data_IF_501522262477
#
_entry.id   IF_501522262477
#
_cell.length_a   1.000
_cell.length_b   1.000
_cell.length_c   1.000
_cell.angle_alpha   90.00
_cell.angle_beta   90.00
_cell.angle_gamma   90.00
#
_symmetry.space_group_name_H-M   'P 1'
#
loop_
_entity.id
_entity.type
_entity.pdbx_description
1 polymer ?
#
# COMPACT_ATOMS: atom_id res chain seq x y z
N UNK A 1 -47.40 31.64 -41.38
CA UNK A 1 -46.54 30.51 -41.66
C UNK A 1 -45.59 29.72 -40.94
N UNK A 2 -44.78 28.51 -40.49
CA UNK A 2 -44.04 27.56 -39.60
C UNK A 2 -42.30 28.44 -40.24
N UNK A 3 -41.89 28.64 -39.71
CA UNK A 3 -40.52 28.98 -39.50
C UNK A 3 -39.92 27.28 -38.80
N UNK A 4 -39.65 26.82 -39.15
CA UNK A 4 -38.62 25.54 -39.01
C UNK A 4 -37.53 25.55 -38.33
N UNK A 5 -36.96 25.98 -37.07
CA UNK A 5 -35.41 25.65 -36.63
C UNK A 5 -35.02 24.04 -36.36
N UNK A 6 -33.99 24.08 -37.16
CA UNK A 6 -33.37 22.63 -37.31
C UNK A 6 -32.19 23.21 -36.21
N UNK A 7 -32.02 22.17 -35.12
CA UNK A 7 -30.69 23.11 -34.59
C UNK A 7 -30.00 21.48 -34.48
N UNK A 8 -29.42 21.65 -35.58
CA UNK A 8 -28.09 20.69 -35.82
C UNK A 8 -26.89 20.95 -34.83
N UNK A 9 -27.17 19.94 -33.44
CA UNK A 9 -25.94 20.08 -32.66
C UNK A 9 -25.25 18.98 -33.40
N UNK A 10 -24.16 19.57 -33.41
CA UNK A 10 -22.78 19.06 -33.94
C UNK A 10 -21.66 18.53 -32.51
N UNK A 11 -22.53 16.99 -32.37
CA UNK A 11 -21.61 16.26 -31.30
C UNK A 11 -19.93 16.28 -31.49
N UNK A 12 -19.20 17.35 -31.31
CA UNK A 12 -17.81 17.29 -31.80
C UNK A 12 -17.49 16.72 -30.55
N UNK A 13 -17.11 15.24 -30.99
CA UNK A 13 -16.40 13.91 -30.58
C UNK A 13 -15.14 14.48 -30.51
N UNK A 14 -14.91 14.87 -29.32
CA UNK A 14 -13.41 14.76 -28.50
C UNK A 14 -13.50 13.09 -28.50
N UNK A 15 -12.81 12.95 -29.54
CA UNK A 15 -11.87 11.41 -29.05
C UNK A 15 -11.34 11.52 -27.82
N UNK A 16 -11.26 10.95 -26.41
CA UNK A 16 -10.20 10.79 -26.06
C UNK A 16 -8.70 10.14 -26.70
N UNK A 17 -7.83 11.22 -26.91
CA UNK A 17 -6.72 10.85 -26.98
C UNK A 17 -6.09 9.99 -26.20
N UNK A 18 -5.95 9.35 -26.97
CA UNK A 18 -5.13 7.85 -26.01
C UNK A 18 -3.30 8.23 -25.81
N UNK A 19 -3.93 9.22 -24.23
CA UNK A 19 -2.43 9.82 -23.83
C UNK A 19 -1.70 8.32 -23.84
N UNK A 20 -0.51 8.07 -24.52
CA UNK A 20 0.43 6.78 -24.65
C UNK A 20 0.31 6.90 -23.02
N UNK A 21 -0.13 5.49 -22.78
CA UNK A 21 0.11 5.06 -21.76
C UNK A 21 1.62 4.81 -21.83
N UNK A 22 2.41 5.10 -21.40
CA UNK A 22 3.83 4.87 -21.12
C UNK A 22 4.37 3.68 -20.41
N UNK A 23 4.00 2.47 -21.16
CA UNK A 23 4.66 1.24 -20.59
C UNK A 23 5.32 1.30 -19.76
N UNK A 24 4.65 0.65 -18.57
CA UNK A 24 5.84 0.43 -17.26
C UNK A 24 6.24 -0.80 -17.99
N UNK A 25 7.77 -0.23 -18.12
CA UNK A 25 8.64 -1.64 -18.50
C UNK A 25 9.26 -1.35 -17.22
N UNK A 26 9.20 -3.15 -16.66
CA UNK A 26 9.43 -3.65 -15.68
C UNK A 26 11.58 -3.69 -15.66
N UNK A 27 11.86 -2.86 -14.85
CA UNK A 27 13.82 -2.98 -14.78
C UNK A 27 13.66 -3.77 -14.54
N UNK A 28 14.94 -4.46 -15.04
CA UNK A 28 15.69 -5.83 -14.58
C UNK A 28 16.38 -5.50 -13.44
N UNK A 29 16.10 -5.22 -12.22
CA UNK A 29 16.46 -4.75 -11.09
C UNK A 29 17.29 -5.66 -9.96
N UNK A 30 17.21 -6.64 -10.33
CA UNK A 30 18.11 -7.24 -8.83
C UNK A 30 18.26 -8.85 -10.20
N UNK A 31 19.47 -9.42 -8.91
CA UNK A 31 19.87 -11.04 -8.98
C UNK A 31 19.08 -11.34 -8.00
N UNK A 32 19.09 -12.72 -8.80
CA UNK A 32 17.47 -13.53 -8.05
C UNK A 32 18.37 -13.96 -6.27
N UNK A 33 18.04 -14.30 -6.07
CA UNK A 33 18.76 -14.46 -4.06
C UNK A 33 17.39 -14.96 -3.35
N UNK A 34 18.03 -16.12 -2.61
CA UNK A 34 17.57 -16.83 -1.46
C UNK A 34 17.79 -15.42 -0.23
N UNK A 35 18.62 -14.95 -0.31
CA UNK A 35 18.56 -13.99 0.88
C UNK A 35 18.11 -13.06 0.91
N UNK A 36 17.17 -12.25 1.61
CA UNK A 36 16.77 -10.70 2.43
C UNK A 36 17.63 -9.63 2.42
N UNK A 37 17.28 -8.72 1.63
CA UNK A 37 17.64 -7.55 0.97
C UNK A 37 16.93 -6.38 2.13
N UNK A 38 17.36 -5.98 2.90
CA UNK A 38 16.75 -4.99 4.08
C UNK A 38 17.00 -3.52 3.84
N UNK A 39 15.96 -2.96 3.86
CA UNK A 39 15.94 -1.60 3.70
C UNK A 39 16.27 -0.38 5.18
N UNK A 40 15.63 0.59 4.70
CA UNK A 40 15.25 1.75 6.41
C UNK A 40 13.74 1.30 6.54
N UNK A 41 13.68 1.77 7.83
CA UNK A 41 12.26 1.70 8.58
C UNK A 41 11.49 0.19 8.36
N UNK A 42 12.57 -0.90 8.48
CA UNK A 42 12.11 -2.54 8.26
C UNK A 42 11.37 -2.98 7.49
N UNK A 43 12.07 -2.34 6.06
CA UNK A 43 11.87 -2.62 4.30
C UNK A 43 12.35 -3.74 4.48
N UNK A 44 12.00 -5.18 3.60
CA UNK A 44 12.96 -6.10 3.92
C UNK A 44 12.17 -7.05 2.91
N UNK A 45 12.76 -7.19 1.59
CA UNK A 45 12.29 -7.56 0.37
C UNK A 45 13.39 -8.80 -0.57
N UNK A 46 12.78 -9.61 -1.53
CA UNK A 46 13.35 -11.01 -2.00
C UNK A 46 13.53 -10.62 -3.02
N UNK A 47 14.51 -10.52 -3.74
CA UNK A 47 14.26 -10.61 -5.50
C UNK A 47 14.25 -12.19 -5.96
N UNK A 48 12.66 -12.07 -6.32
CA UNK A 48 12.38 -13.82 -6.99
C UNK A 48 12.40 -14.33 -8.22
N UNK A 49 12.55 -13.09 -9.18
CA UNK A 49 12.56 -13.12 -10.73
C UNK A 49 13.54 -12.17 -10.68
N UNK A 50 14.23 -11.59 -12.08
CA UNK A 50 15.11 -10.65 -12.18
C UNK A 50 14.37 -9.42 -12.27
N UNK A 51 13.18 -9.80 -12.41
CA UNK A 51 11.75 -8.17 -12.40
C UNK A 51 11.09 -8.39 -11.00
N UNK A 52 10.81 -9.32 -10.75
CA UNK A 52 9.67 -9.48 -9.14
C UNK A 52 10.58 -9.36 -7.65
N UNK A 53 9.88 -8.83 -7.27
CA UNK A 53 10.61 -8.71 -5.74
C UNK A 53 9.20 -9.26 -4.65
N UNK A 54 9.49 -9.14 -3.61
CA UNK A 54 8.16 -9.72 -2.49
C UNK A 54 8.90 -9.57 -1.31
N UNK A 55 8.14 -8.76 -0.63
CA UNK A 55 8.92 -7.88 0.53
C UNK A 55 7.61 -7.11 1.46
N UNK A 56 7.99 -7.21 2.10
CA UNK A 56 7.65 -5.95 3.05
C UNK A 56 7.89 -4.46 2.78
N UNK A 57 7.44 -3.14 2.52
CA UNK A 57 7.74 -2.23 2.46
C UNK A 57 8.69 -1.31 3.59
N UNK A 58 8.59 -0.02 3.09
CA UNK A 58 9.12 1.22 4.24
C UNK A 58 7.67 0.96 5.42
N UNK A 59 7.87 0.45 6.87
CA UNK A 59 7.24 0.82 8.05
C UNK A 59 6.96 2.78 8.26
N UNK A 60 5.47 3.04 8.13
CA UNK A 60 5.53 3.97 8.67
C UNK A 60 5.09 4.14 9.67
N UNK A 61 5.32 5.22 11.01
CA UNK A 61 5.10 5.05 12.35
C UNK A 61 4.11 6.08 12.72
N UNK A 62 3.29 6.13 13.50
CA UNK A 62 2.31 7.32 13.97
C UNK A 62 2.32 7.07 15.63
N UNK A 63 2.20 8.40 15.83
CA UNK A 63 2.50 8.54 17.36
C UNK A 63 3.14 7.34 18.32
N UNK A 64 4.81 6.86 17.86
CA UNK A 64 5.19 5.95 18.48
C UNK A 64 4.51 3.94 18.45
N UNK A 65 3.53 4.13 18.09
CA UNK A 65 2.52 3.26 18.88
C UNK A 65 2.00 2.41 17.44
N UNK A 66 1.61 3.13 16.40
CA UNK A 66 0.94 2.28 15.46
C UNK A 66 2.12 2.10 14.30
N UNK A 67 1.75 1.30 13.62
CA UNK A 67 3.01 1.06 12.03
C UNK A 67 2.24 0.40 11.02
N UNK A 68 2.38 1.33 10.04
CA UNK A 68 1.54 0.84 8.87
C UNK A 68 2.90 0.14 7.33
N UNK A 69 2.46 -0.90 6.83
CA UNK A 69 3.44 -1.50 6.42
C UNK A 69 2.82 -1.87 4.94
N UNK A 70 3.19 -2.15 3.92
CA UNK A 70 2.55 -2.91 2.62
C UNK A 70 3.21 -4.05 2.66
N UNK A 71 2.68 -4.87 2.71
CA UNK A 71 2.77 -6.47 1.81
C UNK A 71 3.07 -6.69 0.56
N UNK A 72 3.80 -6.79 -0.25
CA UNK A 72 3.96 -6.34 -1.51
C UNK A 72 4.56 -7.65 -2.25
N UNK A 73 4.00 -8.15 -3.95
CA UNK A 73 4.49 -8.81 -4.59
C UNK A 73 4.57 -7.64 -6.02
N UNK A 74 5.63 -7.80 -6.70
CA UNK A 74 5.63 -6.22 -7.59
C UNK A 74 7.10 -6.53 -8.68
N UNK A 75 6.40 -6.62 -10.00
CA UNK A 75 8.25 -5.86 -10.99
C UNK A 75 8.35 -4.89 -11.12
N UNK A 76 7.20 -3.79 -10.40
CA UNK A 76 7.37 -2.67 -10.54
C UNK A 76 6.53 -1.63 -11.53
N UNK A 77 5.74 -2.58 -12.05
CA UNK A 77 5.11 -1.90 -12.83
C UNK A 77 3.35 -3.01 -12.59
N UNK A 78 3.48 -3.46 -12.27
CA UNK A 78 2.25 -4.62 -11.97
C UNK A 78 2.37 -5.46 -10.72
N UNK A 79 1.30 -5.41 -9.77
CA UNK A 79 1.93 -6.27 -8.71
C UNK A 79 0.25 -6.42 -7.60
N UNK A 80 0.62 -6.90 -6.77
CA UNK A 80 -0.48 -6.66 -5.27
C UNK A 80 0.56 -6.73 -4.51
N UNK A 81 -0.78 -4.98 -3.43
CA UNK A 81 -0.27 -5.27 -2.32
C UNK A 81 -1.09 -5.57 -1.15
N UNK A 82 -0.86 -5.83 -0.03
CA UNK A 82 -1.65 -6.26 0.98
C UNK A 82 -1.15 -5.23 2.10
N UNK A 83 -2.39 -4.11 2.61
CA UNK A 83 -2.30 -3.11 3.44
C UNK A 83 -2.30 -3.51 4.93
N UNK A 84 -0.88 -3.40 5.73
CA UNK A 84 -1.20 -4.21 6.84
C UNK A 84 -0.95 -2.87 8.27
N UNK A 85 -2.10 -3.05 8.91
CA UNK A 85 -1.63 -1.79 10.30
C UNK A 85 -1.75 -2.73 11.70
N UNK A 86 -0.44 -2.25 12.47
CA UNK A 86 -0.28 -2.62 13.33
C UNK A 86 -0.17 -1.98 14.36
N UNK A 87 -0.72 -2.01 15.68
CA UNK A 87 -0.83 -1.87 16.84
C UNK A 87 0.27 -2.21 18.16
N UNK A 88 1.36 -1.64 17.96
CA UNK A 88 2.52 -1.87 18.68
C UNK A 88 2.71 -2.25 20.16
N UNK A 89 1.86 -1.50 20.80
CA UNK A 89 1.20 -1.52 22.18
C UNK A 89 0.49 -3.08 22.69
N UNK A 90 -1.08 -2.90 21.60
CA UNK A 90 -1.95 -4.27 21.85
C UNK A 90 -1.18 -5.50 21.09
N UNK A 91 -0.10 -5.09 20.56
CA UNK A 91 0.59 -6.30 19.77
C UNK A 91 -0.50 -6.86 18.49
N UNK A 92 -1.51 -6.43 18.23
CA UNK A 92 -2.20 -6.56 17.10
C UNK A 92 -2.30 -6.30 15.61
N UNK A 93 -2.50 -6.67 14.74
CA UNK A 93 -2.44 -6.39 13.30
C UNK A 93 -3.51 -6.65 12.48
N UNK A 94 -4.13 -6.02 11.38
CA UNK A 94 -5.12 -6.27 10.73
C UNK A 94 -4.04 -6.22 9.26
N UNK A 95 -4.53 -7.01 8.25
CA UNK A 95 -4.26 -6.96 6.85
C UNK A 95 -5.32 -6.64 6.21
N UNK A 96 -5.92 -5.35 5.67
CA UNK A 96 -6.80 -4.24 5.53
C UNK A 96 -7.73 -4.57 3.87
N UNK A 97 -6.51 -5.63 3.50
CA UNK A 97 -7.46 -5.97 2.03
C UNK A 97 -5.75 -6.22 1.46
N UNK A 98 -6.59 -6.70 -0.38
CA UNK A 98 -5.50 -6.65 -1.25
C UNK A 98 -5.74 -5.71 -2.43
N UNK A 99 -4.46 -5.18 -2.67
CA UNK A 99 -4.91 -4.06 -3.87
C UNK A 99 -4.20 -4.41 -5.31
N UNK A 100 -4.69 -4.48 -6.28
CA UNK A 100 -3.79 -5.19 -7.34
C UNK A 100 -3.92 -3.88 -8.52
N UNK A 101 -2.67 -3.34 -8.83
CA UNK A 101 -2.16 -2.46 -9.49
C UNK A 101 -1.69 -3.08 -10.75
N UNK A 102 -1.57 -2.08 -11.78
CA UNK A 102 -0.84 -2.01 -13.24
C UNK A 102 -0.49 -0.94 -13.92
N UNK A 103 -0.44 -0.95 -14.76
CA UNK A 103 0.28 -0.20 -16.36
C UNK A 103 -0.85 0.99 -16.24
N UNK A 104 -1.45 0.28 -16.25
CA UNK A 104 -2.91 1.74 -16.42
C UNK A 104 -3.75 1.67 -15.34
N UNK A 105 -3.55 1.49 -13.66
CA UNK A 105 -4.24 1.80 -12.36
C UNK A 105 -2.99 1.85 -11.60
N UNK A 106 -2.29 3.17 -11.35
CA UNK A 106 -1.48 3.50 -10.47
C UNK A 106 -1.63 3.31 -9.09
N UNK A 107 -0.68 2.16 -8.24
CA UNK A 107 -1.15 2.18 -6.83
C UNK A 107 -1.82 3.39 -6.27
N UNK A 108 -2.64 3.20 -6.05
CA UNK A 108 -3.78 4.34 -5.43
C UNK A 108 -2.67 4.67 -4.11
N UNK A 109 -2.23 6.35 -4.60
CA UNK A 109 -1.44 7.05 -3.30
C UNK A 109 -2.22 7.64 -2.84
N UNK A 110 -3.35 7.75 -2.68
CA UNK A 110 -3.92 9.43 -1.97
C UNK A 110 -4.71 8.33 -1.02
N UNK A 111 -5.19 7.11 -1.16
CA UNK A 111 -6.19 6.50 -0.07
C UNK A 111 -5.12 6.35 1.20
N UNK A 112 -3.92 5.90 1.05
CA UNK A 112 -3.28 5.33 1.90
C UNK A 112 -2.48 6.37 2.97
N UNK A 113 -1.79 7.51 2.46
CA UNK A 113 -1.59 8.67 3.25
C UNK A 113 -2.84 9.47 3.72
N UNK A 114 -3.87 9.29 3.72
CA UNK A 114 -4.58 10.08 4.08
C UNK A 114 -5.02 8.98 5.76
N UNK A 115 -5.57 7.79 5.19
CA UNK A 115 -5.72 7.01 6.18
C UNK A 115 -4.69 6.91 7.29
N UNK A 116 -3.22 7.08 7.40
CA UNK A 116 -1.92 7.13 8.04
C UNK A 116 -2.60 8.55 9.13
N UNK A 117 -2.41 9.60 8.14
CA UNK A 117 -2.81 10.65 8.78
C UNK A 117 -4.23 10.71 9.81
N UNK A 118 -5.05 10.69 9.42
CA UNK A 118 -6.30 10.18 9.99
C UNK A 118 -6.31 9.59 10.99
N UNK A 119 -5.38 8.00 11.35
CA UNK A 119 -5.22 7.16 12.33
C UNK A 119 -4.13 8.09 13.43
N UNK A 120 -3.34 8.91 13.12
CA UNK A 120 -2.56 10.06 13.68
C UNK A 120 -3.18 11.13 14.82
N UNK A 121 -4.37 11.50 13.76
CA UNK A 121 -5.20 12.27 14.04
C UNK A 121 -6.04 12.11 15.18
N UNK A 122 -6.19 10.81 15.07
CA UNK A 122 -7.27 9.99 16.16
C UNK A 122 -6.65 9.78 17.82
N UNK A 123 -4.99 9.45 17.28
CA UNK A 123 -4.38 8.94 18.22
C UNK A 123 -3.81 10.02 19.05
N UNK A 124 -3.77 11.41 18.22
CA UNK A 124 -3.56 12.88 19.14
C UNK A 124 -4.66 13.04 20.30
N UNK A 125 -5.99 12.56 19.66
CA UNK A 125 -7.17 12.47 20.68
C UNK A 125 -7.26 12.07 21.91
N UNK A 126 -6.35 10.44 22.20
CA UNK A 126 -6.38 9.60 22.73
C UNK A 126 -7.34 8.45 22.31
N UNK A 127 -7.81 8.15 21.15
CA UNK A 127 -8.96 6.85 20.65
C UNK A 127 -8.00 6.01 20.49
N UNK A 128 -8.33 5.32 21.33
CA UNK A 128 -7.82 3.81 21.02
C UNK A 128 -8.02 2.59 19.66
N UNK A 129 -9.32 3.30 18.60
CA UNK A 129 -9.71 2.65 18.69
C UNK A 129 -9.70 2.43 17.21
N UNK A 130 -7.65 2.75 16.67
CA UNK A 130 -7.20 2.54 15.36
C UNK A 130 -7.60 1.71 14.38
N UNK A 131 -7.36 0.57 14.79
CA UNK A 131 -7.47 -0.77 14.05
C UNK A 131 -9.19 -1.17 13.47
N UNK A 132 -10.05 -0.83 14.49
CA UNK A 132 -11.43 -0.81 13.91
C UNK A 132 -11.51 0.12 13.09
N UNK A 133 -11.05 1.31 13.48
CA UNK A 133 -11.42 2.29 12.38
C UNK A 133 -10.30 2.27 10.73
N UNK A 134 -9.65 1.60 10.82
CA UNK A 134 -9.07 0.95 9.82
C UNK A 134 -9.93 0.39 9.33
N UNK A 135 -10.31 -0.98 9.75
CA UNK A 135 -11.10 -1.75 9.37
C UNK A 135 -12.14 -1.29 8.72
N UNK A 136 -13.08 -0.12 9.33
CA UNK A 136 -13.97 0.31 8.79
C UNK A 136 -14.23 0.88 7.55
N UNK A 137 -12.90 1.82 7.12
CA UNK A 137 -12.41 2.49 6.12
C UNK A 137 -12.08 1.97 5.04
N UNK A 138 -11.73 0.59 5.50
CA UNK A 138 -11.28 -0.10 4.43
C UNK A 138 -12.22 -0.89 3.64
N UNK A 139 -13.44 -1.13 4.53
CA UNK A 139 -14.86 -1.48 4.20
C UNK A 139 -15.34 -0.20 3.33
N UNK A 140 -15.20 0.73 3.50
CA UNK A 140 -15.96 1.96 2.74
C UNK A 140 -15.32 1.74 1.18
N UNK A 141 -14.19 1.43 1.10
CA UNK A 141 -13.48 1.32 -0.14
C UNK A 141 -13.46 -0.22 -1.19
N UNK A 142 -14.23 -0.82 -0.39
CA UNK A 142 -14.46 -2.24 -1.28
C UNK A 142 -13.53 -2.97 -0.30
N UNK A 143 -12.44 -2.80 0.36
CA UNK A 143 -11.94 -4.19 0.92
C UNK A 143 -12.56 -4.37 1.81
N UNK A 144 -12.97 -5.66 2.09
CA UNK A 144 -13.68 -6.30 2.87
C UNK A 144 -12.77 -7.63 3.31
N UNK A 145 -12.17 -8.46 2.65
CA UNK A 145 -11.32 -9.94 3.39
C UNK A 145 -10.08 -9.05 4.45
N UNK A 146 -11.06 -9.03 5.06
CA UNK A 146 -9.48 -8.31 6.62
C UNK A 146 -9.42 -9.21 7.16
N UNK A 147 -7.82 -9.56 7.56
CA UNK A 147 -7.72 -10.31 8.13
C UNK A 147 -7.00 -9.95 9.90
N UNK A 148 -7.20 -10.48 11.19
CA UNK A 148 -7.05 -10.10 11.90
C UNK A 148 -5.39 -11.01 12.28
N UNK A 149 -4.19 -10.39 12.40
CA UNK A 149 -3.41 -10.93 12.77
C UNK A 149 -2.66 -10.46 14.14
N UNK A 150 -1.55 -11.43 14.42
CA UNK A 150 -0.71 -11.01 15.67
C UNK A 150 0.78 -9.79 15.16
N UNK A 151 1.19 -9.03 15.84
CA UNK A 151 2.64 -8.15 15.44
C UNK A 151 3.19 -8.89 15.16
N UNK A 152 3.42 -10.42 16.21
CA UNK A 152 5.08 -11.31 16.11
C UNK A 152 4.33 -12.13 15.05
N UNK A 153 3.46 -12.25 14.19
CA UNK A 153 2.90 -13.11 13.40
C UNK A 153 3.50 -12.84 12.12
N UNK A 154 3.03 -13.63 11.11
CA UNK A 154 4.14 -14.06 9.92
C UNK A 154 3.03 -13.88 9.05
N UNK A 155 2.97 -12.82 7.29
CA UNK A 155 2.46 -13.33 6.65
C UNK A 155 3.12 -14.20 5.42
N UNK A 156 2.47 -15.18 4.31
CA UNK A 156 3.12 -15.99 3.59
C UNK A 156 2.50 -14.90 2.14
N UNK A 157 3.47 -14.73 1.23
CA UNK A 157 3.24 -14.67 0.04
C UNK A 157 4.24 -15.07 -1.28
N UNK A 158 3.69 -15.96 -2.09
CA UNK A 158 4.30 -16.62 -3.15
C UNK A 158 5.17 -17.65 -1.94
N UNK A 159 4.78 -18.44 -0.93
CA UNK A 159 6.12 -19.19 -0.68
C UNK A 159 6.78 -18.19 0.46
N UNK A 160 7.16 -17.19 0.31
CA UNK A 160 7.84 -16.71 0.86
C UNK A 160 7.09 -16.15 2.57
N UNK A 161 7.57 -15.80 3.65
CA UNK A 161 7.13 -16.04 5.08
C UNK A 161 7.89 -14.37 5.57
N UNK A 162 6.76 -13.49 5.25
CA UNK A 162 7.61 -12.23 5.91
C UNK A 162 6.84 -12.22 7.32
N UNK A 163 7.90 -11.76 8.67
CA UNK A 163 7.67 -11.28 9.56
C UNK A 163 7.34 -10.28 10.09
N UNK A 164 6.25 -10.10 10.56
CA UNK A 164 5.32 -8.58 11.00
C UNK A 164 6.23 -8.49 12.29
N UNK A 165 6.93 -7.06 12.51
CA UNK A 165 7.91 -6.88 13.68
C UNK A 165 7.40 -5.48 13.25
N UNK A 166 6.77 -4.96 14.80
CA UNK A 166 6.74 -3.94 15.65
C UNK A 166 8.16 -3.33 15.56
N UNK A 167 9.49 -4.29 15.75
CA UNK A 167 10.52 -3.77 16.62
C UNK A 167 11.25 -3.15 15.74
N UNK A 168 10.60 -1.78 14.67
CA UNK A 168 11.17 -0.43 14.00
C UNK A 168 10.53 0.54 14.70
N UNK A 169 9.15 0.09 15.75
CA UNK A 169 8.74 1.60 16.78
C UNK A 169 9.90 2.21 17.54
N UNK A 170 10.52 1.86 17.40
CA UNK A 170 12.09 2.48 18.52
C UNK A 170 12.75 3.94 17.34
N UNK A 171 12.39 3.44 15.97
CA UNK A 171 12.52 4.34 14.82
C UNK A 171 11.88 5.42 14.97
N UNK A 172 11.25 6.09 15.80
CA UNK A 172 10.66 7.30 16.10
C UNK A 172 11.40 8.49 16.00
N UNK A 173 11.59 9.49 15.31
CA UNK A 173 11.94 10.89 15.37
C UNK A 173 13.00 10.87 15.37
N UNK A 174 14.20 11.17 14.51
CA UNK A 174 15.36 11.09 14.36
C UNK A 174 16.98 10.38 13.89
N UNK A 175 16.59 9.40 13.97
CA UNK A 175 17.42 8.25 13.54
C UNK A 175 17.16 7.59 12.21
N UNK A 176 18.05 8.34 11.63
CA UNK A 176 18.41 8.02 10.06
C UNK A 176 20.14 7.19 10.78
N UNK A 177 20.37 6.13 10.71
CA UNK A 177 21.99 6.07 10.41
C UNK A 177 21.60 5.51 9.13
N UNK A 178 21.93 6.55 8.10
CA UNK A 178 23.06 5.58 6.72
C UNK A 178 24.54 4.94 6.98
N UNK A 179 24.22 3.40 6.73
CA UNK A 179 25.45 2.98 7.00
C UNK A 179 25.60 1.55 5.55
#
# INVERSE_FOLDING_TARGET
MKLAVAITAALAGTAPTAGDAQSCKPSLTGVVSGAAVRGAACEVHYQVTPTTRIGLGQAQYYAGRFAWQSAYQSDGCQGETHYVVMDCKTKNAVVLGTYRFDDRTPPGPLFLDRMGKAFAAKLDRGEDDVIEAARARAREVGLRDQVALRTDGRITLNGRVLGLGCACAGYSKGQMPLN
#
